data_IF_810076673755
#
_entry.id   IF_810076673755
#
_cell.length_a   1.000
_cell.length_b   1.000
_cell.length_c   1.000
_cell.angle_alpha   90.00
_cell.angle_beta   90.00
_cell.angle_gamma   90.00
#
_symmetry.space_group_name_H-M   'P 1'
#
loop_
_entity.id
_entity.type
_entity.pdbx_description
1 polymer ?
#
# COMPACT_ATOMS: atom_id res chain seq x y z
N UNK A 1 -7.69 -18.36 -1.85
CA UNK A 1 -6.58 -18.64 -1.14
C UNK A 1 -7.34 -19.07 0.01
N UNK A 2 -6.50 -20.19 0.87
CA UNK A 2 -6.44 -20.45 2.01
C UNK A 2 -5.55 -19.22 2.65
N UNK A 3 -6.17 -18.81 3.86
CA UNK A 3 -5.48 -17.58 4.91
C UNK A 3 -3.24 -17.87 5.38
N UNK A 4 -3.00 -17.36 4.48
CA UNK A 4 -1.50 -17.38 4.81
C UNK A 4 -1.19 -16.59 6.23
N UNK A 5 -1.12 -17.29 7.48
CA UNK A 5 -0.82 -16.94 8.58
C UNK A 5 0.30 -16.32 8.48
N UNK A 6 1.47 -17.05 7.75
CA UNK A 6 2.76 -16.58 7.60
C UNK A 6 2.92 -15.07 7.23
N UNK A 7 2.24 -14.14 6.14
CA UNK A 7 1.88 -13.49 5.52
C UNK A 7 1.08 -12.15 6.59
N UNK A 8 0.56 -12.43 7.25
CA UNK A 8 -0.20 -11.74 8.56
C UNK A 8 0.74 -10.96 9.46
N UNK A 9 0.18 -9.83 9.66
CA UNK A 9 1.07 -8.69 10.43
C UNK A 9 1.54 -9.47 11.90
N UNK A 10 0.63 -10.17 12.77
CA UNK A 10 1.24 -11.21 13.94
C UNK A 10 2.35 -11.60 13.38
N UNK A 11 2.53 -12.30 12.55
CA UNK A 11 3.62 -13.51 12.30
C UNK A 11 4.66 -12.60 11.46
N UNK A 12 4.43 -11.35 10.99
CA UNK A 12 5.69 -10.91 10.55
C UNK A 12 6.32 -9.84 11.37
N UNK A 13 5.40 -9.39 12.35
CA UNK A 13 6.11 -8.76 13.56
C UNK A 13 6.69 -9.70 14.64
N UNK A 14 6.03 -11.20 14.87
CA UNK A 14 6.72 -11.76 16.16
C UNK A 14 8.14 -12.31 14.81
N UNK A 15 8.10 -12.97 13.86
CA UNK A 15 9.51 -13.19 13.15
C UNK A 15 10.78 -12.00 13.56
N UNK A 16 9.69 -10.67 13.44
CA UNK A 16 10.61 -9.10 14.21
C UNK A 16 11.54 -9.60 15.19
N UNK A 17 10.67 -10.02 16.48
CA UNK A 17 11.24 -9.92 17.38
C UNK A 17 12.76 -10.37 17.72
N UNK A 18 13.53 -11.49 17.13
CA UNK A 18 14.87 -11.64 17.31
C UNK A 18 15.73 -11.51 16.38
N UNK A 19 15.40 -11.03 15.53
CA UNK A 19 16.24 -10.00 14.58
C UNK A 19 17.81 -9.75 15.51
N UNK A 20 18.74 -9.72 14.96
CA UNK A 20 20.12 -8.94 15.40
C UNK A 20 19.89 -7.86 15.63
N UNK A 21 20.24 -7.42 16.83
CA UNK A 21 20.38 -5.70 17.01
C UNK A 21 22.11 -5.37 17.71
N UNK A 22 22.81 -4.08 16.89
CA UNK A 22 23.77 -4.01 18.00
C UNK A 22 23.71 -3.16 18.98
N UNK A 23 24.39 -4.26 20.16
CA UNK A 23 24.24 -3.53 21.35
C UNK A 23 24.50 -2.16 21.72
N UNK A 24 25.39 -1.14 20.75
CA UNK A 24 25.05 0.52 20.65
C UNK A 24 23.79 0.76 20.74
N UNK A 25 22.85 1.04 20.78
CA UNK A 25 21.81 1.17 20.74
C UNK A 25 21.40 1.09 22.24
N UNK A 26 21.97 0.16 23.07
CA UNK A 26 21.88 0.36 24.46
C UNK A 26 22.48 1.68 25.24
N UNK A 27 23.33 1.66 24.69
CA UNK A 27 24.34 3.34 24.95
C UNK A 27 23.85 4.48 24.39
N UNK A 28 23.32 4.68 23.53
CA UNK A 28 22.35 5.63 23.41
C UNK A 28 21.25 5.92 24.27
N UNK A 29 20.74 5.09 25.47
CA UNK A 29 19.80 5.49 26.00
C UNK A 29 20.79 6.08 27.27
N UNK A 30 19.90 7.42 27.97
CA UNK A 30 20.62 7.74 28.94
C UNK A 30 20.64 7.04 30.60
N UNK A 31 19.83 6.33 30.80
CA UNK A 31 20.04 4.67 32.42
C UNK A 31 20.96 3.70 32.08
N UNK A 32 21.72 3.38 30.49
CA UNK A 32 22.39 2.34 30.29
C UNK A 32 23.41 2.26 31.17
N UNK A 33 24.02 3.28 31.64
CA UNK A 33 25.34 3.33 32.87
C UNK A 33 24.84 2.68 34.22
N UNK A 34 24.04 3.00 34.64
CA UNK A 34 23.13 2.88 35.83
C UNK A 34 22.43 1.68 35.74
N UNK A 35 22.02 1.33 34.75
CA UNK A 35 21.13 -0.19 34.56
C UNK A 35 22.50 -1.47 34.46
N UNK A 36 23.39 -0.86 33.74
CA UNK A 36 24.90 -2.39 33.63
C UNK A 36 25.89 -2.09 34.35
N UNK A 37 25.91 -1.13 35.47
CA UNK A 37 26.73 -1.08 35.89
C UNK A 37 27.23 -2.23 36.97
N UNK A 38 26.85 -3.33 36.55
CA UNK A 38 26.98 -4.80 37.25
C UNK A 38 26.39 -5.76 36.92
N UNK A 39 25.76 -5.81 35.84
CA UNK A 39 25.44 -6.76 34.90
C UNK A 39 26.75 -7.14 33.56
N UNK A 40 27.05 -8.79 34.07
CA UNK A 40 27.92 -9.02 33.43
C UNK A 40 27.18 -9.94 31.99
N UNK A 41 25.97 -10.50 32.08
CA UNK A 41 25.52 -11.26 31.61
C UNK A 41 24.86 -10.94 30.39
N UNK A 42 25.94 -11.04 29.08
CA UNK A 42 26.06 -10.66 27.99
C UNK A 42 24.48 -10.98 27.23
N UNK A 43 23.99 -11.86 27.30
CA UNK A 43 22.63 -12.65 26.76
C UNK A 43 21.98 -12.02 27.48
N UNK A 44 21.83 -10.98 28.55
CA UNK A 44 20.72 -10.15 29.01
C UNK A 44 20.54 -9.01 28.51
N UNK A 45 22.09 -8.46 27.58
CA UNK A 45 22.57 -6.68 27.14
C UNK A 45 21.42 -7.02 25.77
N UNK A 46 22.13 -8.25 24.72
CA UNK A 46 21.55 -8.52 23.56
C UNK A 46 19.83 -8.43 24.01
N UNK A 47 19.05 -9.77 24.93
CA UNK A 47 17.68 -9.03 25.15
C UNK A 47 17.53 -7.61 25.13
N UNK A 48 17.51 -7.07 25.98
CA UNK A 48 17.47 -5.77 26.30
C UNK A 48 17.61 -5.14 25.07
N UNK A 49 18.65 -4.85 24.40
CA UNK A 49 19.20 -4.11 23.08
C UNK A 49 18.23 -4.39 21.88
N UNK A 50 17.60 -6.13 22.14
CA UNK A 50 16.60 -6.27 21.21
C UNK A 50 15.31 -5.77 21.31
N UNK A 51 15.15 -6.11 23.18
CA UNK A 51 13.82 -5.14 23.01
C UNK A 51 13.42 -3.53 23.04
N UNK A 52 14.48 -3.10 23.22
CA UNK A 52 14.25 -1.50 23.06
C UNK A 52 14.35 -1.27 21.16
N UNK A 53 15.00 -2.04 20.53
CA UNK A 53 14.54 -2.21 18.89
C UNK A 53 13.17 -2.50 18.94
N UNK A 54 12.12 -3.48 19.08
CA UNK A 54 11.29 -4.10 19.75
C UNK A 54 9.94 -2.88 19.64
N UNK A 55 10.08 -1.92 20.95
CA UNK A 55 9.74 -0.68 21.26
C UNK A 55 9.83 0.06 19.93
N UNK A 56 10.99 0.18 19.06
CA UNK A 56 10.76 1.48 18.43
C UNK A 56 10.26 0.77 17.18
N UNK A 57 10.22 -0.37 16.53
CA UNK A 57 9.65 -0.97 15.28
C UNK A 57 7.91 -0.48 15.71
N UNK A 58 7.15 -0.50 17.24
CA UNK A 58 5.83 0.06 17.48
C UNK A 58 5.73 1.26 17.45
N UNK A 59 6.81 2.58 17.31
CA UNK A 59 6.86 3.71 17.18
C UNK A 59 7.01 4.01 15.41
N UNK A 60 7.49 2.84 15.06
CA UNK A 60 7.56 3.28 13.19
C UNK A 60 6.99 2.58 12.31
N UNK A 61 7.27 1.14 12.70
CA UNK A 61 6.67 0.25 11.19
C UNK A 61 5.09 -0.15 11.41
N UNK A 62 5.35 -0.62 13.04
CA UNK A 62 4.11 -1.22 13.64
C UNK A 62 3.17 -0.39 14.09
N UNK A 63 3.15 0.44 13.79
CA UNK A 63 2.11 1.86 15.08
C UNK A 63 0.33 1.77 14.80
N UNK A 64 0.44 0.88 13.74
CA UNK A 64 -1.55 0.79 13.48
C UNK A 64 -2.33 0.20 14.39
N UNK A 65 -1.48 -1.12 15.32
CA UNK A 65 -2.05 -1.45 17.06
C UNK A 65 -1.22 -1.56 17.93
N UNK A 66 -0.44 -0.37 18.37
CA UNK A 66 0.48 -0.55 19.25
C UNK A 66 0.40 -1.21 20.78
N UNK A 67 -0.98 -1.48 21.08
CA UNK A 67 -1.28 -1.53 22.32
C UNK A 67 -1.06 -3.67 22.51
N UNK A 68 -1.46 -3.68 20.93
CA UNK A 68 -1.00 -5.07 20.95
C UNK A 68 0.17 -5.33 20.47
N UNK A 69 1.29 -4.95 19.43
CA UNK A 69 2.33 -4.96 19.80
C UNK A 69 3.18 -4.80 21.17
N UNK A 70 2.39 -3.65 22.23
CA UNK A 70 2.94 -4.21 23.10
C UNK A 70 2.78 -5.26 24.01
N UNK A 71 1.52 -6.17 23.98
CA UNK A 71 1.68 -7.25 24.48
C UNK A 71 2.53 -8.19 23.42
N UNK A 72 3.03 -8.20 22.41
CA UNK A 72 3.62 -9.29 21.43
C UNK A 72 5.03 -8.83 22.19
N UNK A 73 5.45 -8.03 22.61
CA UNK A 73 7.08 -7.64 22.90
C UNK A 73 6.77 -8.42 23.99
N UNK A 74 5.83 -7.79 25.25
CA UNK A 74 5.60 -8.25 26.48
C UNK A 74 6.03 -9.95 26.98
N UNK A 75 5.04 -10.81 25.82
CA UNK A 75 4.99 -12.05 25.62
C UNK A 75 6.52 -12.62 25.05
N UNK A 76 7.30 -12.20 24.09
CA UNK A 76 8.12 -12.34 23.73
C UNK A 76 9.41 -12.01 24.95
N UNK A 77 9.75 -11.14 25.34
CA UNK A 77 10.58 -10.48 26.91
C UNK A 77 10.53 -11.56 27.24
N UNK A 78 9.41 -12.19 28.24
CA UNK A 78 9.14 -12.61 29.31
C UNK A 78 9.39 -14.22 28.74
N UNK A 79 9.15 -14.38 27.73
CA UNK A 79 9.64 -15.99 27.55
C UNK A 79 11.25 -16.24 27.28
N UNK A 80 11.87 -14.95 27.07
CA UNK A 80 13.85 -14.72 27.07
C UNK A 80 13.93 -14.86 28.16
N UNK A 81 13.97 -13.84 29.10
CA UNK A 81 14.79 -13.69 30.42
C UNK A 81 14.05 -14.84 31.28
N UNK A 82 12.88 -15.41 30.85
CA UNK A 82 12.52 -16.62 31.53
C UNK A 82 13.24 -17.89 31.29
N UNK A 83 14.18 -18.27 30.20
CA UNK A 83 14.95 -18.76 29.69
C UNK A 83 16.00 -18.95 29.99
N UNK A 84 16.73 -17.60 30.23
CA UNK A 84 18.18 -17.44 30.56
C UNK A 84 18.30 -17.65 31.70
N UNK A 85 17.45 -16.52 33.06
CA UNK A 85 17.69 -17.13 34.28
C UNK A 85 16.09 -16.85 35.11
N UNK A 86 15.62 -17.30 35.45
CA UNK A 86 14.11 -17.71 36.62
C UNK A 86 14.31 -16.88 37.48
N UNK A 87 15.02 -16.75 38.28
CA UNK A 87 15.66 -16.50 39.59
C UNK A 87 15.71 -14.97 39.68
N UNK A 88 16.17 -14.48 38.21
CA UNK A 88 16.43 -12.86 37.93
C UNK A 88 15.41 -12.14 37.36
N UNK A 89 13.91 -12.99 36.98
CA UNK A 89 13.27 -12.27 36.20
C UNK A 89 12.62 -10.92 36.46
N UNK A 90 12.46 -10.78 38.42
CA UNK A 90 12.10 -9.20 38.33
C UNK A 90 13.12 -8.30 38.16
N UNK A 91 14.48 -8.78 38.55
CA UNK A 91 15.40 -7.84 38.40
C UNK A 91 15.44 -6.92 36.85
N UNK A 92 15.66 -8.10 36.22
CA UNK A 92 15.68 -8.26 34.01
C UNK A 92 14.87 -7.00 33.83
N UNK A 93 13.23 -7.48 34.55
CA UNK A 93 11.69 -6.66 34.26
C UNK A 93 12.16 -5.18 35.02
N UNK A 94 13.13 -5.40 36.00
CA UNK A 94 13.04 -3.42 36.29
C UNK A 94 13.85 -3.18 35.10
N UNK A 95 14.80 -3.48 34.99
CA UNK A 95 16.08 -3.12 33.90
C UNK A 95 15.50 -2.82 32.85
N UNK A 96 14.49 -3.79 32.30
CA UNK A 96 13.72 -3.33 30.99
C UNK A 96 12.57 -2.28 31.19
N UNK A 97 11.75 -2.34 32.14
CA UNK A 97 11.27 -1.21 32.64
C UNK A 97 11.81 0.46 32.81
N UNK A 98 13.09 0.42 33.21
CA UNK A 98 13.87 1.54 33.22
C UNK A 98 14.34 1.98 31.67
N UNK A 99 15.02 0.88 31.11
CA UNK A 99 14.93 1.36 29.79
C UNK A 99 14.26 1.55 28.33
N UNK A 100 12.87 0.52 28.81
CA UNK A 100 12.12 1.06 28.06
C UNK A 100 11.05 2.54 28.12
N UNK A 101 11.51 2.93 29.40
CA UNK A 101 10.58 4.41 29.51
C UNK A 101 11.15 5.48 28.83
N UNK A 102 12.59 5.08 28.68
CA UNK A 102 13.13 6.64 27.61
C UNK A 102 12.88 6.34 26.35
N UNK A 103 11.92 5.34 26.20
CA UNK A 103 12.20 5.41 24.36
C UNK A 103 10.14 5.71 24.66
N UNK A 104 10.10 7.04 23.86
CA UNK A 104 9.12 8.19 23.44
C UNK A 104 8.54 8.00 21.91
N UNK A 105 7.32 8.51 22.07
CA UNK A 105 6.65 8.44 20.29
C UNK A 105 7.03 9.61 19.45
N UNK A 106 7.49 9.44 18.71
CA UNK A 106 7.51 10.93 17.50
C UNK A 106 6.87 11.71 17.27
N UNK A 107 5.40 11.40 18.08
CA UNK A 107 4.97 13.04 18.24
C UNK A 107 4.81 14.03 19.80
N UNK A 108 5.93 13.23 20.43
CA UNK A 108 6.22 14.31 21.89
C UNK A 108 5.02 14.04 22.96
N UNK A 109 4.23 12.95 22.73
CA UNK A 109 3.07 12.79 23.64
C UNK A 109 4.33 12.12 24.69
N UNK A 110 3.87 12.37 25.97
CA UNK A 110 4.40 11.95 27.33
C UNK A 110 4.09 10.43 27.63
N UNK A 111 3.19 9.85 26.53
CA UNK A 111 2.76 8.74 27.21
C UNK A 111 4.03 7.57 26.88
N UNK A 112 4.37 7.01 27.76
CA UNK A 112 5.26 5.42 27.45
C UNK A 112 4.73 4.86 26.01
N UNK A 113 5.58 4.48 25.29
CA UNK A 113 5.09 3.59 24.12
C UNK A 113 4.56 1.85 24.73
N UNK A 114 5.11 1.55 25.28
CA UNK A 114 4.75 0.42 26.31
C UNK A 114 5.08 0.10 27.42
N UNK A 115 4.26 -0.42 27.99
CA UNK A 115 4.37 -0.53 29.72
C UNK A 115 4.69 -2.08 29.68
N UNK A 116 5.93 -2.82 30.46
CA UNK A 116 6.56 -3.80 30.47
C UNK A 116 5.80 -4.42 31.59
N UNK A 117 5.29 -5.53 30.94
CA UNK A 117 4.55 -6.13 32.29
C UNK A 117 5.16 -7.33 32.57
N UNK A 118 4.83 -7.35 34.09
CA UNK A 118 5.76 -8.80 34.83
C UNK A 118 4.85 -9.97 33.84
N UNK A 119 5.96 -10.90 33.75
CA UNK A 119 5.81 -12.29 33.32
C UNK A 119 5.08 -13.19 33.79
N UNK A 120 4.03 -13.37 33.19
CA UNK A 120 2.76 -14.20 33.22
C UNK A 120 3.51 -15.60 34.08
N UNK A 121 2.55 -15.66 35.54
CA UNK A 121 2.62 -17.29 35.77
C UNK A 121 2.38 -18.57 35.36
N UNK A 122 2.28 -18.93 34.11
CA UNK A 122 1.05 -20.36 33.86
C UNK A 122 1.46 -20.34 31.89
N UNK A 123 0.90 -21.71 31.94
CA UNK A 123 0.55 -21.93 30.70
C UNK A 123 -0.38 -21.45 29.96
N UNK A 124 -1.01 -20.85 30.34
CA UNK A 124 -2.43 -19.62 29.79
C UNK A 124 -1.84 -18.65 28.65
N UNK A 125 -0.26 -18.29 28.89
CA UNK A 125 0.21 -17.55 28.16
C UNK A 125 0.13 -17.42 26.51
N UNK A 126 0.81 -18.53 26.10
CA UNK A 126 0.99 -19.70 25.04
C UNK A 126 -0.51 -19.38 24.03
N UNK A 127 -1.25 -20.02 24.64
CA UNK A 127 -3.01 -19.95 24.81
C UNK A 127 -3.06 -18.71 24.39
N UNK A 128 -3.01 -17.58 25.14
CA UNK A 128 -3.29 -16.03 25.00
C UNK A 128 -2.76 -15.65 23.85
N UNK A 129 -1.32 -15.84 23.79
CA UNK A 129 -0.74 -14.93 22.35
C UNK A 129 -0.81 -15.52 21.46
N UNK A 130 -1.33 -16.73 21.00
CA UNK A 130 -1.93 -17.70 19.87
C UNK A 130 -3.47 -16.65 19.27
N UNK A 131 -4.06 -17.17 20.83
CA UNK A 131 -5.51 -16.12 20.54
C UNK A 131 -5.38 -14.84 20.09
N UNK A 132 -4.50 -14.36 20.84
CA UNK A 132 -4.81 -12.67 20.13
C UNK A 132 -4.06 -12.84 18.79
N UNK A 133 -3.27 -13.43 18.25
CA UNK A 133 -2.79 -13.35 16.88
C UNK A 133 -4.08 -14.11 16.14
N UNK A 134 -4.86 -14.56 16.33
CA UNK A 134 -6.08 -15.56 15.24
C UNK A 134 -7.06 -14.14 15.40
N UNK A 135 -7.14 -13.30 16.42
CA UNK A 135 -8.20 -12.29 16.60
C UNK A 135 -8.16 -11.36 15.55
N UNK A 136 -6.81 -10.62 15.43
CA UNK A 136 -5.92 -9.80 14.76
C UNK A 136 -6.06 -10.50 13.32
N UNK A 137 -5.36 -11.48 13.00
CA UNK A 137 -5.97 -12.08 11.74
C UNK A 137 -7.41 -12.56 11.16
N UNK A 138 -8.04 -12.36 12.13
CA UNK A 138 -9.90 -12.82 11.92
C UNK A 138 -10.20 -11.10 11.39
N UNK A 139 -9.85 -10.10 12.34
CA UNK A 139 -10.24 -9.21 11.88
C UNK A 139 -9.67 -8.20 10.90
N UNK A 140 -8.27 -8.91 10.16
CA UNK A 140 -7.77 -8.13 9.75
C UNK A 140 -8.46 -8.71 7.97
N UNK A 141 -8.88 -9.90 8.37
CA UNK A 141 -9.29 -10.66 6.33
C UNK A 141 -10.84 -11.20 6.76
N UNK A 142 -11.45 -10.02 7.45
CA UNK A 142 -12.86 -10.09 7.43
C UNK A 142 -13.77 -9.58 6.69
N UNK A 143 -14.75 -9.44 6.88
CA UNK A 143 -16.35 -8.77 6.14
C UNK A 143 -16.03 -8.05 5.06
N UNK A 144 -14.80 -6.96 5.10
CA UNK A 144 -14.30 -6.14 4.43
C UNK A 144 -13.32 -6.96 2.68
N UNK A 145 -12.61 -8.08 2.91
CA UNK A 145 -11.49 -8.30 2.58
C UNK A 145 -12.16 -9.47 1.16
N UNK A 146 -13.11 -9.92 1.72
CA UNK A 146 -13.47 -11.33 0.68
C UNK A 146 -14.27 -10.74 -0.64
N UNK A 147 -13.78 -11.40 -1.56
CA UNK A 147 -14.33 -11.08 -3.26
C UNK A 147 -15.52 -11.43 -3.41
N UNK A 148 -15.68 -12.95 -3.34
CA UNK A 148 -16.59 -14.12 -3.61
C UNK A 148 -16.58 -14.84 -2.68
N UNK A 149 -17.78 -15.76 -3.03
CA UNK A 149 -18.18 -16.65 -2.22
C UNK A 149 -17.18 -17.94 -2.00
N UNK A 150 -16.92 -17.84 -2.60
CA UNK A 150 -15.32 -19.31 -2.70
C UNK A 150 -14.65 -18.64 -1.36
N UNK A 151 -14.14 -17.68 -1.26
CA UNK A 151 -13.16 -16.99 -0.30
C UNK A 151 -13.86 -17.13 0.88
N UNK A 152 -15.00 -16.56 0.92
CA UNK A 152 -16.03 -16.69 2.05
C UNK A 152 -15.97 -18.06 3.01
N UNK A 153 -16.17 -19.24 1.95
CA UNK A 153 -16.13 -20.28 2.83
C UNK A 153 -14.84 -21.15 3.04
N UNK A 154 -13.82 -20.73 2.09
CA UNK A 154 -12.40 -21.58 2.77
C UNK A 154 -12.20 -20.37 3.85
N UNK A 155 -12.64 -18.83 4.39
CA UNK A 155 -12.67 -18.25 5.53
C UNK A 155 -13.28 -18.80 6.63
N UNK A 156 -14.11 -19.41 6.81
CA UNK A 156 -14.87 -20.15 7.41
C UNK A 156 -14.71 -21.71 7.49
N UNK A 157 -14.08 -22.35 6.58
CA UNK A 157 -13.06 -23.12 7.07
C UNK A 157 -11.84 -22.95 8.01
N UNK A 158 -11.34 -21.74 7.72
CA UNK A 158 -10.58 -21.65 9.26
C UNK A 158 -10.79 -21.13 10.43
N UNK A 159 -11.83 -20.57 9.92
CA UNK A 159 -12.53 -20.40 11.69
C UNK A 159 -13.03 -21.22 12.50
N UNK A 160 -13.52 -22.48 11.65
CA UNK A 160 -13.89 -23.54 12.20
C UNK A 160 -12.72 -24.44 12.92
N UNK A 161 -10.80 -24.64 12.22
CA UNK A 161 -10.68 -25.11 12.31
C UNK A 161 -9.31 -24.78 13.58
N UNK A 162 -9.68 -22.93 14.04
CA UNK A 162 -8.90 -22.55 14.89
C UNK A 162 -10.05 -22.85 16.03
N UNK A 163 -11.36 -22.55 15.96
CA UNK A 163 -12.08 -22.55 16.97
C UNK A 163 -12.40 -24.28 17.27
N UNK A 164 -11.60 -25.29 16.71
CA UNK A 164 -11.21 -26.60 17.39
C UNK A 164 -9.93 -26.65 18.02
N UNK A 165 -9.14 -25.93 17.17
CA UNK A 165 -7.80 -26.12 18.00
C UNK A 165 -7.93 -25.43 19.48
N UNK A 166 -9.01 -24.37 19.38
CA UNK A 166 -8.27 -23.62 20.84
C UNK A 166 -9.65 -24.17 21.72
N UNK A 167 -10.53 -24.84 20.92
CA UNK A 167 -11.47 -25.89 21.84
C UNK A 167 -10.52 -26.98 22.32
N UNK A 168 -9.46 -27.49 21.86
CA UNK A 168 -9.01 -29.00 22.01
C UNK A 168 -7.73 -28.77 23.09
N UNK A 169 -6.93 -26.56 22.97
CA UNK A 169 -6.34 -26.51 23.68
C UNK A 169 -6.72 -26.40 25.13
N UNK A 170 -7.86 -26.20 25.57
CA UNK A 170 -8.03 -25.28 26.82
C UNK A 170 -9.02 -26.44 27.40
N UNK A 171 -8.83 -27.23 26.46
CA UNK A 171 -9.71 -28.72 27.63
C UNK A 171 -8.76 -29.16 29.05
N UNK A 172 -7.25 -29.34 28.76
CA UNK A 172 -6.07 -29.56 29.89
C UNK A 172 -6.45 -29.24 30.79
N UNK A 173 -5.75 -27.39 30.88
CA UNK A 173 -5.83 -26.66 31.62
C UNK A 173 -7.04 -25.97 32.57
N UNK A 174 -8.32 -26.15 31.50
CA UNK A 174 -9.44 -26.26 32.39
C UNK A 174 -10.85 -27.18 32.57
N UNK A 175 -10.15 -27.91 33.00
CA UNK A 175 -10.69 -29.27 33.39
C UNK A 175 -10.98 -28.80 35.32
N UNK A 176 -10.76 -28.23 36.25
CA UNK A 176 -10.82 -28.21 37.25
C UNK A 176 -11.55 -26.68 37.31
N UNK A 177 -11.91 -27.20 39.18
CA UNK A 177 -12.82 -25.47 39.58
C UNK A 177 -11.81 -24.30 39.54
N UNK A 178 -10.89 -24.49 39.40
CA UNK A 178 -9.77 -23.33 39.31
C UNK A 178 -9.90 -22.17 37.96
N UNK A 179 -9.96 -22.65 36.89
CA UNK A 179 -10.70 -21.74 35.59
C UNK A 179 -11.22 -20.91 35.71
N UNK A 180 -10.15 -19.66 36.00
CA UNK A 180 -11.10 -18.72 36.35
C UNK A 180 -11.42 -17.91 34.28
N UNK A 181 -12.55 -18.15 34.05
CA UNK A 181 -13.05 -17.66 32.65
C UNK A 181 -12.52 -16.41 32.41
N UNK A 182 -12.15 -15.45 33.13
CA UNK A 182 -11.53 -14.09 32.71
C UNK A 182 -10.21 -14.05 32.38
N UNK A 183 -9.49 -15.12 32.47
CA UNK A 183 -8.13 -15.22 32.47
C UNK A 183 -8.05 -15.56 31.03
N UNK A 184 -9.02 -16.55 30.18
CA UNK A 184 -9.03 -16.19 28.59
C UNK A 184 -9.66 -15.24 27.67
N UNK A 185 -9.41 -13.88 28.12
CA UNK A 185 -10.25 -12.78 27.55
C UNK A 185 -9.39 -11.71 27.14
N UNK A 186 -9.14 -11.28 26.26
CA UNK A 186 -8.30 -10.38 25.50
C UNK A 186 -9.10 -9.09 25.58
N UNK A 187 -10.68 -9.17 24.73
CA UNK A 187 -11.41 -8.13 24.58
C UNK A 187 -12.61 -9.03 24.52
N UNK A 188 -13.87 -8.04 24.63
CA UNK A 188 -15.40 -8.72 24.20
C UNK A 188 -15.65 -9.52 23.04
N UNK A 189 -14.75 -9.15 22.27
CA UNK A 189 -15.15 -10.58 20.79
C UNK A 189 -13.87 -11.15 20.93
N UNK A 190 -12.79 -11.40 21.54
CA UNK A 190 -11.60 -11.66 21.53
C UNK A 190 -11.38 -13.01 23.09
N UNK A 191 -12.27 -13.50 23.06
CA UNK A 191 -12.53 -14.60 24.33
C UNK A 191 -12.66 -16.25 24.12
N UNK A 192 -12.04 -16.93 24.82
CA UNK A 192 -12.36 -18.50 24.88
C UNK A 192 -13.48 -18.50 26.10
N UNK A 193 -14.49 -17.70 26.38
CA UNK A 193 -15.30 -17.66 27.20
C UNK A 193 -16.49 -18.01 26.12
N UNK A 194 -16.67 -16.75 25.61
CA UNK A 194 -17.50 -16.86 24.12
C UNK A 194 -16.74 -17.09 22.60
N UNK A 195 -16.99 -18.61 22.75
CA UNK A 195 -15.93 -19.11 21.35
C UNK A 195 -17.04 -18.95 20.09
N UNK A 196 -18.03 -18.13 20.07
CA UNK A 196 -19.25 -17.82 18.90
C UNK A 196 -18.96 -16.58 18.48
N UNK A 197 -19.03 -15.90 19.97
CA UNK A 197 -18.16 -14.03 19.36
C UNK A 197 -16.78 -14.50 18.88
N UNK A 198 -15.88 -15.25 19.09
CA UNK A 198 -14.62 -14.98 18.89
C UNK A 198 -14.34 -15.84 17.57
N UNK A 199 -15.05 -17.12 17.19
CA UNK A 199 -15.06 -17.48 16.33
C UNK A 199 -15.85 -17.39 15.48
N UNK A 200 -16.95 -16.53 14.46
CA UNK A 200 -18.15 -16.07 13.90
C UNK A 200 -17.96 -16.53 12.55
N UNK A 201 -19.04 -17.80 12.14
CA UNK A 201 -19.22 -17.96 11.02
C UNK A 201 -19.71 -16.52 10.36
N UNK A 202 -19.58 -16.79 8.91
CA UNK A 202 -20.30 -15.95 7.62
C UNK A 202 -21.19 -16.10 6.85
N UNK A 203 -21.95 -15.79 7.13
CA UNK A 203 -23.30 -16.52 6.26
C UNK A 203 -22.90 -16.05 4.82
N UNK A 204 -21.95 -17.23 3.99
CA UNK A 204 -21.96 -16.61 2.74
C UNK A 204 -22.63 -16.46 1.41
N UNK A 205 -24.00 -17.24 1.98
CA UNK A 205 -25.27 -17.21 1.30
C UNK A 205 -25.67 -15.80 1.19
N UNK A 206 -26.07 -15.36 2.25
CA UNK A 206 -26.77 -13.90 2.79
C UNK A 206 -25.59 -12.98 1.59
N UNK A 207 -24.48 -13.16 2.02
CA UNK A 207 -23.22 -11.81 1.84
C UNK A 207 -23.25 -11.85 0.66
N UNK A 208 -23.32 -12.98 -0.53
CA UNK A 208 -23.40 -12.81 -1.83
C UNK A 208 -24.69 -13.18 -3.16
N UNK A 209 -25.45 -13.60 -2.09
CA UNK A 209 -27.10 -13.36 -2.98
C UNK A 209 -27.38 -12.21 -3.40
N UNK A 210 -26.85 -10.93 -2.34
CA UNK A 210 -27.00 -9.87 -2.71
C UNK A 210 -26.30 -9.64 -3.65
N UNK A 211 -25.54 -9.66 -4.10
CA UNK A 211 -24.20 -9.47 -5.83
C UNK A 211 -25.57 -9.86 -6.78
N UNK A 212 -25.84 -10.94 -6.95
CA UNK A 212 -26.61 -11.41 -7.68
C UNK A 212 -27.57 -10.72 -8.06
N UNK A 213 -28.51 -9.61 -7.18
CA UNK A 213 -29.25 -8.80 -7.93
C UNK A 213 -29.18 -7.39 -8.26
N UNK A 214 -27.49 -7.32 -8.02
CA UNK A 214 -26.84 -6.39 -8.74
C UNK A 214 -25.54 -6.31 -9.94
N UNK A 215 -25.73 -7.28 -10.46
CA UNK A 215 -25.88 -7.28 -12.12
C UNK A 215 -26.82 -6.88 -12.55
N UNK A 216 -27.11 -5.47 -12.89
CA UNK A 216 -27.89 -5.53 -14.20
C UNK A 216 -27.81 -6.27 -15.36
N UNK A 217 -28.39 -7.29 -15.76
CA UNK A 217 -28.99 -7.53 -16.43
C UNK A 217 -28.65 -6.39 -17.15
N UNK A 218 -28.43 -6.45 -18.64
CA UNK A 218 -28.31 -5.57 -19.65
C UNK A 218 -29.92 -5.53 -19.89
N UNK A 219 -30.82 -5.09 -19.14
CA UNK A 219 -32.63 -4.53 -20.33
C UNK A 219 -32.22 -3.52 -20.82
N UNK A 220 -31.50 -4.08 -22.12
CA UNK A 220 -31.69 -3.35 -22.99
C UNK A 220 -33.51 -3.31 -23.38
N UNK A 221 -33.92 -2.38 -22.44
CA UNK A 221 -34.86 -1.47 -22.91
C UNK A 221 -34.73 -1.32 -24.17
N UNK A 222 -35.03 -2.13 -25.17
CA UNK A 222 -35.26 -1.39 -26.81
C UNK A 222 -36.35 -0.32 -26.34
N UNK A 223 -35.53 0.95 -26.37
CA UNK A 223 -36.05 2.15 -26.88
C UNK A 223 -36.42 2.52 -28.16
N UNK A 224 -37.57 2.97 -28.14
CA UNK A 224 -38.61 2.71 -29.67
C UNK A 224 -37.97 3.40 -30.35
N UNK A 225 -37.79 3.45 -31.38
CA UNK A 225 -37.12 3.71 -32.65
C UNK A 225 -37.41 5.60 -32.53
N UNK A 226 -38.80 5.66 -32.07
CA UNK A 226 -39.48 7.02 -31.92
C UNK A 226 -38.25 8.32 -30.28
N UNK A 227 -37.51 7.75 -29.69
CA UNK A 227 -37.27 8.22 -28.68
C UNK A 227 -35.85 8.08 -28.90
N UNK A 228 -35.30 7.78 -29.87
CA UNK A 228 -33.54 7.39 -30.37
C UNK A 228 -33.68 8.42 -31.49
N UNK A 229 -34.86 9.05 -32.21
CA UNK A 229 -35.02 10.10 -33.32
C UNK A 229 -35.19 11.32 -32.53
N UNK A 230 -36.29 11.21 -31.55
CA UNK A 230 -36.40 12.44 -30.81
C UNK A 230 -34.98 12.76 -29.58
N UNK A 231 -33.93 11.87 -29.19
CA UNK A 231 -33.06 12.72 -28.81
C UNK A 231 -31.51 12.98 -30.04
N UNK A 232 -31.72 12.58 -31.23
CA UNK A 232 -31.28 12.91 -32.24
C UNK A 232 -31.60 14.31 -32.39
N UNK A 233 -32.96 14.48 -33.03
CA UNK A 233 -33.41 15.82 -32.99
C UNK A 233 -32.48 16.84 -32.19
N UNK A 234 -33.42 16.87 -30.94
CA UNK A 234 -33.05 17.27 -29.33
C UNK A 234 -31.10 18.26 -30.25
N UNK A 235 -30.62 17.07 -29.57
CA UNK A 235 -29.06 17.17 -29.78
C UNK A 235 -28.67 17.99 -31.00
N UNK A 236 -29.08 17.83 -32.23
CA UNK A 236 -28.91 18.75 -33.59
C UNK A 236 -29.16 19.82 -33.23
N UNK A 237 -30.68 20.31 -32.25
CA UNK A 237 -31.09 22.04 -32.63
C UNK A 237 -30.32 22.21 -31.41
N UNK A 238 -29.54 21.69 -30.58
CA UNK A 238 -28.73 22.32 -29.21
C UNK A 238 -27.46 22.68 -29.72
N UNK A 239 -26.82 21.63 -30.60
CA UNK A 239 -25.95 22.08 -31.38
C UNK A 239 -25.54 23.05 -32.03
N UNK A 240 -26.69 23.08 -32.89
CA UNK A 240 -27.57 24.28 -33.91
C UNK A 240 -26.75 25.80 -33.32
N UNK A 241 -27.64 25.95 -31.88
CA UNK A 241 -27.96 26.86 -31.37
C UNK A 241 -26.73 26.97 -30.81
N UNK A 242 -25.80 26.16 -30.17
CA UNK A 242 -24.18 26.22 -29.69
C UNK A 242 -23.77 26.83 -30.65
N UNK A 243 -23.75 26.83 -31.45
CA UNK A 243 -22.80 26.99 -33.08
C UNK A 243 -23.52 28.50 -32.98
N UNK A 244 -24.61 29.01 -33.32
CA UNK A 244 -24.71 30.25 -33.14
C UNK A 244 -24.63 31.06 -31.92
N UNK A 245 -24.55 30.65 -31.28
CA UNK A 245 -24.27 31.26 -30.24
C UNK A 245 -22.35 31.54 -30.01
N UNK A 246 -21.48 30.54 -30.46
CA UNK A 246 -20.65 30.96 -30.95
C UNK A 246 -20.10 31.90 -31.62
N UNK A 247 -21.22 31.76 -33.21
CA UNK A 247 -20.67 32.91 -34.23
C UNK A 247 -21.28 34.33 -33.67
N UNK A 248 -22.01 34.48 -32.59
CA UNK A 248 -22.50 36.01 -31.92
C UNK A 248 -21.35 36.57 -30.85
N UNK A 249 -21.19 35.74 -29.79
CA UNK A 249 -20.76 36.03 -28.87
C UNK A 249 -18.82 35.89 -29.52
N UNK A 250 -18.15 35.10 -30.23
CA UNK A 250 -16.80 34.86 -30.69
C UNK A 250 -16.64 35.37 -31.62
N UNK A 251 -15.37 36.57 -31.51
CA UNK A 251 -15.29 37.29 -32.91
C UNK A 251 -14.57 36.41 -33.81
N UNK A 252 -14.78 35.07 -34.54
CA UNK A 252 -14.57 33.97 -35.03
C UNK A 252 -13.67 34.58 -36.40
N UNK A 253 -14.45 35.75 -36.93
CA UNK A 253 -13.90 36.84 -38.16
C UNK A 253 -12.27 36.82 -38.35
N UNK A 254 -12.40 37.53 -36.95
CA UNK A 254 -10.95 37.99 -36.16
C UNK A 254 -9.37 36.62 -35.91
N UNK A 255 -10.08 35.59 -35.89
CA UNK A 255 -9.24 34.51 -35.64
C UNK A 255 -8.91 33.81 -36.98
N UNK A 256 -10.23 33.58 -37.46
CA UNK A 256 -9.72 33.32 -39.07
C UNK A 256 -9.06 34.12 -40.42
N UNK A 257 -9.25 35.54 -40.03
CA UNK A 257 -8.08 36.33 -40.80
C UNK A 257 -6.65 35.81 -40.07
N UNK A 258 -6.29 35.77 -38.81
CA UNK A 258 -5.04 35.73 -38.14
C UNK A 258 -4.60 34.21 -38.77
N UNK A 259 -5.39 33.60 -39.19
CA UNK A 259 -4.91 31.89 -39.26
C UNK A 259 -4.73 32.15 -40.85
N UNK A 260 -5.66 32.86 -42.11
CA UNK A 260 -5.17 33.41 -43.10
C UNK A 260 -3.63 33.73 -43.70
N UNK A 261 -3.33 34.58 -42.40
CA UNK A 261 -2.40 35.60 -42.16
C UNK A 261 -1.30 34.62 -42.51
N UNK A 262 -1.21 33.51 -41.05
CA UNK A 262 0.10 32.97 -40.57
C UNK A 262 -0.03 31.65 -41.73
N UNK A 263 -0.84 31.44 -43.24
CA UNK A 263 -0.71 30.61 -44.17
C UNK A 263 0.40 31.15 -44.80
N UNK A 264 -0.16 32.51 -45.55
CA UNK A 264 0.84 32.98 -45.90
C UNK A 264 2.06 33.73 -45.88
N UNK A 265 2.17 33.98 -44.76
CA UNK A 265 3.70 34.21 -43.68
C UNK A 265 4.96 32.74 -43.88
N UNK A 266 3.76 31.19 -43.84
CA UNK A 266 4.45 30.54 -44.01
C UNK A 266 4.74 29.93 -45.28
N UNK A 267 3.67 30.38 -46.60
CA UNK A 267 4.04 30.46 -48.12
C UNK A 267 5.38 30.87 -47.99
N UNK A 268 5.33 32.53 -47.60
CA UNK A 268 6.27 33.44 -48.23
C UNK A 268 8.12 33.21 -47.41
N UNK A 269 7.39 32.20 -46.09
CA UNK A 269 8.97 31.47 -46.14
C UNK A 269 9.57 30.46 -46.58
N UNK A 270 8.65 29.61 -47.35
CA UNK A 270 8.76 28.73 -47.81
C UNK A 270 9.38 28.60 -48.82
N UNK A 271 8.91 29.82 -49.98
CA UNK A 271 9.43 30.43 -51.12
C UNK A 271 10.76 31.04 -51.13
N UNK A 272 11.42 31.70 -49.47
CA UNK A 272 12.63 32.23 -49.60
C UNK A 272 13.54 31.25 -49.07
N UNK A 273 13.25 29.79 -48.46
CA UNK A 273 13.78 28.96 -48.40
C UNK A 273 14.54 27.98 -49.27
N UNK A 274 13.78 27.85 -50.72
CA UNK A 274 13.98 27.88 -51.70
C UNK A 274 15.09 28.03 -52.73
N UNK A 275 15.35 29.26 -52.56
CA UNK A 275 16.16 30.71 -53.43
C UNK A 275 17.29 30.24 -52.75
N UNK A 276 17.89 29.98 -51.61
CA UNK A 276 19.32 29.79 -50.90
C UNK A 276 19.69 28.28 -51.24
N UNK A 277 18.91 27.50 -51.56
CA UNK A 277 19.07 26.01 -51.87
C UNK A 277 19.84 25.87 -53.29
N UNK A 278 19.19 26.62 -54.21
CA UNK A 278 19.75 26.49 -55.07
C UNK A 278 21.70 27.59 -55.41
N UNK A 279 21.77 28.25 -54.26
CA UNK A 279 22.72 28.70 -54.63
C UNK A 279 24.25 28.34 -53.77
N UNK A 280 23.97 27.27 -53.44
CA UNK A 280 25.00 26.40 -52.85
C UNK A 280 25.47 25.15 -53.14
N UNK A 281 25.11 24.87 -54.42
CA UNK A 281 26.16 23.97 -54.97
C UNK A 281 26.89 24.09 -56.18
N UNK A 282 28.11 23.83 -55.76
CA UNK A 282 29.54 24.25 -56.36
C UNK A 282 29.28 22.87 -57.63
N UNK A 283 29.82 22.46 -58.38
CA UNK A 283 30.95 22.84 -58.70
C UNK A 283 32.02 22.73 -60.19
N UNK A 284 32.81 23.79 -60.53
CA UNK A 284 34.21 23.44 -61.62
C UNK A 284 34.22 22.31 -62.90
N UNK A 285 33.67 22.84 -64.15
CA UNK A 285 35.41 22.17 -64.99
C UNK A 285 35.51 23.28 -65.95
N UNK A 286 37.12 22.86 -66.17
CA UNK A 286 38.57 23.47 -66.42
C UNK A 286 38.51 23.55 -68.11
N UNK A 287 39.43 24.51 -68.68
CA UNK A 287 39.28 25.22 -69.84
C UNK A 287 39.69 24.70 -71.11
N UNK A 288 39.26 25.81 -72.10
CA UNK A 288 40.03 25.28 -73.86
C UNK A 288 40.77 23.91 -74.64
N UNK A 289 40.49 24.69 -75.94
CA UNK A 289 40.97 23.78 -77.12
C UNK A 289 40.06 22.63 -77.65
N UNK A 290 39.54 22.16 -78.32
CA UNK A 290 39.75 22.41 -79.94
C UNK A 290 38.50 22.41 -81.05
N UNK A 291 38.86 23.67 -81.61
CA UNK A 291 37.92 23.54 -83.01
C UNK A 291 36.95 22.20 -83.41
N UNK A 292 36.13 22.97 -84.61
CA UNK A 292 35.70 22.35 -85.53
C UNK A 292 35.43 23.83 -86.45
N UNK A 293 35.87 24.90 -87.02
CA UNK A 293 35.37 25.62 -87.84
C UNK A 293 34.75 25.04 -89.36
N UNK A 294 33.82 25.40 -89.71
CA UNK A 294 33.32 25.68 -91.04
C UNK A 294 32.39 27.24 -91.29
N UNK A 295 32.50 28.12 -91.66
CA UNK A 295 32.34 28.83 -93.14
C UNK A 295 31.20 29.74 -93.32
N UNK A 296 31.21 31.36 -93.50
CA UNK A 296 30.26 32.14 -93.40
C UNK A 296 30.13 32.48 -95.07
N UNK A 297 28.39 32.82 -95.70
CA UNK A 297 28.10 33.31 -96.67
C UNK A 297 26.95 34.21 -96.22
N UNK A 298 27.11 35.63 -96.26
CA UNK A 298 26.73 36.88 -96.44
C UNK A 298 26.10 36.98 -97.89
N UNK A 299 24.71 37.04 -98.05
CA UNK A 299 24.72 37.93 -99.37
C UNK A 299 23.54 39.15 -98.83
N UNK A 300 24.24 40.27 -99.16
CA UNK A 300 23.42 41.71 -99.53
C UNK A 300 22.77 41.75 -100.54
N UNK A 301 22.02 41.86 -100.70
CA UNK A 301 21.38 42.56 -102.10
C UNK A 301 20.92 44.33 -101.42
N UNK A 302 21.26 45.31 -102.39
CA UNK A 302 21.36 46.14 -102.61
C UNK A 302 19.77 46.76 -102.85
N UNK A 303 19.05 47.77 -102.50
CA UNK A 303 17.68 48.68 -102.37
C UNK A 303 17.68 48.94 -104.36
N UNK A 304 16.88 48.59 -105.10
CA UNK A 304 16.07 49.59 -106.84
C UNK A 304 16.99 47.93 -107.71
#
# INVERSE_FOLDING_TARGET
MPINEDEQIPNKFNSRLDESQNESILKSIATYNSVFMFEDNNEIKDILAKLIRNVRLITSEYSGNPKKRCRDVNYWFNKKIKEVNPDKINSYSNDAITLVNEVKWNTGKKNQVCKIEAPYKNEIVEIMKKLDDYCEIRDNNGCSVLKNKNECLKYNEYIKERKEYFSSSIKVPCNGSDCKKNDYTIDASCTLNDMDLTFPEINCDTLYKKTEIKEPVPTIKERSPLEIGFFIIVSFILFYLFILFLDKFTPVGSIISRFRRRKYDLKRNFDRMDDDRYSLYHSEKIPSDSENKRYYIEYARPDN
#
